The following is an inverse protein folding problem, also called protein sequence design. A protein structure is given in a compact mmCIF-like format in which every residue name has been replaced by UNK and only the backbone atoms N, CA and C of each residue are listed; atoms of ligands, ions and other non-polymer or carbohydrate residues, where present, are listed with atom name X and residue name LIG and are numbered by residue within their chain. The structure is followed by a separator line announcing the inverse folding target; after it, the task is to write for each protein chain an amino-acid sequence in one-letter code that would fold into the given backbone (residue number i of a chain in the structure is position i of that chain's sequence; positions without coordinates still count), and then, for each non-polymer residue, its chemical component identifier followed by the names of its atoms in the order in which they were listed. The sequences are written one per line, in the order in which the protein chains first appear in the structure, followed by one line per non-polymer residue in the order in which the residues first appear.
data_IF_328926177247
#
_entry.id   IF_328926177247
#
_cell.length_a   1.000
_cell.length_b   1.000
_cell.length_c   1.000
_cell.angle_alpha   90.00
_cell.angle_beta   90.00
_cell.angle_gamma   90.00
#
_symmetry.space_group_name_H-M   'P 1'
#
loop_
_entity.id
_entity.type
_entity.pdbx_description
1 polymer ?
#
# COMPACT_ATOMS: atom_id res chain seq x y z
N UNK A 1 12.47 -22.04 29.01
CA UNK A 1 13.55 -21.38 27.55
C UNK A 1 13.25 -20.21 28.22
N UNK A 2 14.66 -19.43 28.67
CA UNK A 2 14.16 -18.20 29.39
C UNK A 2 14.59 -17.08 27.74
N UNK A 3 13.69 -16.27 27.63
CA UNK A 3 13.63 -15.43 26.60
C UNK A 3 13.10 -14.36 26.60
N UNK A 4 14.15 -13.29 26.27
CA UNK A 4 14.13 -11.95 26.98
C UNK A 4 12.69 -11.29 25.70
N UNK A 5 11.63 -11.13 26.37
CA UNK A 5 10.43 -11.02 25.04
C UNK A 5 10.08 -9.34 25.59
N UNK A 6 10.57 -8.39 24.64
CA UNK A 6 9.58 -6.90 25.13
C UNK A 6 8.64 -6.88 24.12
N UNK A 7 7.26 -6.68 24.82
CA UNK A 7 6.26 -6.00 23.96
C UNK A 7 6.43 -4.14 23.87
N UNK A 8 5.99 -3.53 22.81
CA UNK A 8 6.34 -1.98 21.99
C UNK A 8 5.00 -1.50 21.66
N UNK A 9 4.59 -0.47 22.33
CA UNK A 9 3.59 0.20 22.09
C UNK A 9 3.90 1.70 21.68
N UNK A 10 4.01 1.70 20.10
CA UNK A 10 4.30 2.87 19.43
C UNK A 10 3.59 4.06 19.68
N UNK A 11 4.16 5.18 20.32
CA UNK A 11 3.45 6.40 20.11
C UNK A 11 4.17 7.22 19.20
N UNK A 12 3.74 8.52 19.29
CA UNK A 12 4.37 9.53 18.23
C UNK A 12 5.66 9.90 18.27
N UNK A 13 5.95 10.36 19.75
CA UNK A 13 7.51 10.64 20.46
C UNK A 13 8.05 9.75 20.77
N UNK A 14 7.40 8.85 21.33
CA UNK A 14 8.12 7.51 22.30
C UNK A 14 7.44 6.07 22.18
N UNK A 15 8.28 5.00 22.63
CA UNK A 15 7.50 3.46 22.93
C UNK A 15 7.38 3.29 24.26
N UNK A 16 6.29 2.61 24.73
CA UNK A 16 6.12 2.41 26.14
C UNK A 16 6.45 1.10 25.66
N UNK A 17 7.06 0.29 26.68
CA UNK A 17 7.56 -1.11 26.71
C UNK A 17 7.52 -1.90 28.27
N UNK A 18 7.06 -3.59 27.80
CA UNK A 18 6.68 -4.11 28.64
C UNK A 18 8.14 -5.64 28.37
N UNK A 19 9.18 -5.76 29.10
CA UNK A 19 9.80 -6.91 28.99
C UNK A 19 9.76 -7.83 30.01
N UNK A 20 9.32 -8.85 29.59
CA UNK A 20 8.94 -10.17 30.06
C UNK A 20 10.54 -11.11 29.93
N UNK A 21 11.06 -11.88 30.97
CA UNK A 21 12.05 -12.86 31.12
C UNK A 21 10.96 -14.05 31.27
N UNK A 22 9.62 -13.94 31.41
CA UNK A 22 9.20 -15.16 31.89
C UNK A 22 7.56 -14.56 31.48
N UNK A 23 6.56 -15.86 30.95
CA UNK A 23 5.17 -15.59 30.94
C UNK A 23 4.53 -15.26 32.35
N UNK A 24 3.71 -14.06 32.48
CA UNK A 24 3.18 -14.21 33.56
C UNK A 24 1.78 -15.06 33.48
N UNK A 25 1.88 -15.94 35.08
CA UNK A 25 0.62 -16.51 35.12
C UNK A 25 -0.80 -16.05 35.15
N UNK A 26 -0.94 -14.82 35.89
CA UNK A 26 -1.70 -13.88 36.35
C UNK A 26 -1.75 -12.27 35.40
N UNK A 27 -1.87 -12.21 33.90
CA UNK A 27 -1.60 -10.84 33.25
C UNK A 27 -2.08 -9.54 33.98
N UNK A 28 -3.27 -9.66 34.15
CA UNK A 28 -4.94 -9.01 35.15
C UNK A 28 -3.92 -8.00 36.47
N UNK A 29 -3.33 -9.29 37.12
CA UNK A 29 -2.59 -9.02 38.75
C UNK A 29 -1.07 -8.40 37.98
N UNK A 30 -0.14 -8.64 37.33
CA UNK A 30 0.60 -8.87 37.18
C UNK A 30 0.63 -7.24 36.10
N UNK A 31 -0.04 -6.94 35.73
CA UNK A 31 -0.05 -5.62 35.19
C UNK A 31 0.13 -3.97 36.16
N UNK A 32 -0.28 -4.35 37.43
CA UNK A 32 -0.18 -3.59 38.32
C UNK A 32 1.21 -3.44 38.91
N UNK A 33 1.99 -4.59 38.84
CA UNK A 33 3.52 -4.82 39.30
C UNK A 33 4.96 -4.41 38.28
N UNK A 34 4.08 -4.36 37.08
CA UNK A 34 4.26 -4.76 36.30
C UNK A 34 5.68 -3.12 35.49
N UNK A 35 6.70 -3.64 35.44
CA UNK A 35 8.20 -2.06 35.13
C UNK A 35 7.72 -2.30 33.80
N UNK A 36 6.84 -0.77 33.42
CA UNK A 36 6.62 -0.18 32.21
C UNK A 36 7.65 0.79 32.10
N UNK A 37 8.23 0.56 30.73
CA UNK A 37 9.19 1.72 30.71
C UNK A 37 9.07 2.94 29.08
N UNK A 38 9.18 4.06 29.30
CA UNK A 38 8.94 5.01 28.21
C UNK A 38 10.12 5.32 27.92
N UNK A 39 10.54 5.18 26.63
CA UNK A 39 11.86 5.67 25.52
C UNK A 39 11.41 6.61 24.84
N UNK A 40 12.14 8.23 24.66
CA UNK A 40 11.36 9.03 23.79
C UNK A 40 12.59 8.74 22.85
N UNK A 41 11.63 8.96 21.41
CA UNK A 41 12.29 8.54 20.10
C UNK A 41 13.36 9.55 19.54
N UNK A 42 14.12 9.50 20.25
CA UNK A 42 16.25 10.42 20.51
C UNK A 42 16.77 8.76 20.22
N UNK A 43 18.23 9.30 20.10
CA UNK A 43 19.30 8.57 20.40
C UNK A 43 19.04 8.01 21.95
N UNK A 44 18.75 8.64 22.48
CA UNK A 44 19.25 8.25 24.26
C UNK A 44 18.27 7.07 24.07
N UNK A 45 16.91 7.59 23.67
CA UNK A 45 15.78 6.32 24.13
C UNK A 45 16.02 4.92 23.68
N UNK A 46 16.57 5.10 22.06
CA UNK A 46 17.07 4.01 21.14
C UNK A 46 18.27 3.38 22.19
N UNK A 47 18.97 3.54 22.66
CA UNK A 47 20.48 3.58 23.66
C UNK A 47 19.99 2.55 24.46
N UNK A 48 18.96 3.41 25.43
CA UNK A 48 18.34 2.90 26.56
C UNK A 48 17.42 1.82 26.28
N UNK A 49 16.45 1.32 25.33
CA UNK A 49 15.90 0.58 24.69
C UNK A 49 16.98 -1.06 24.30
N UNK A 50 18.15 -0.53 23.84
CA UNK A 50 18.85 -1.79 23.42
C UNK A 50 19.53 -2.32 24.49
N UNK A 51 19.71 -1.41 25.91
CA UNK A 51 20.38 -1.99 27.00
C UNK A 51 19.72 -2.94 28.01
N UNK A 52 18.18 -2.44 27.50
CA UNK A 52 17.42 -4.03 28.38
C UNK A 52 17.72 -5.31 27.22
N UNK A 53 18.58 -5.34 26.22
CA UNK A 53 18.76 -6.72 25.48
C UNK A 53 17.71 -7.14 25.36
N UNK A 54 16.87 -7.13 24.64
CA UNK A 54 15.55 -8.15 24.59
C UNK A 54 16.17 -8.80 23.15
N UNK A 55 15.68 -10.14 23.09
CA UNK A 55 15.68 -10.84 22.17
C UNK A 55 14.86 -10.95 21.39
N UNK A 56 13.96 -10.61 21.56
CA UNK A 56 12.57 -10.20 20.35
C UNK A 56 11.97 -9.24 20.78
N UNK A 57 11.55 -8.08 19.72
CA UNK A 57 10.55 -7.13 19.92
C UNK A 57 8.97 -7.46 19.36
N UNK A 58 7.65 -7.38 19.65
CA UNK A 58 6.64 -7.51 19.53
C UNK A 58 6.02 -6.21 19.63
N UNK A 59 5.68 -5.47 18.57
CA UNK A 59 4.72 -4.25 18.35
C UNK A 59 3.84 -4.58 17.04
N UNK A 60 2.74 -3.39 17.16
CA UNK A 60 1.61 -3.05 15.87
C UNK A 60 2.31 -1.72 15.09
N UNK A 61 1.91 -2.31 14.30
CA UNK A 61 2.35 -1.70 12.87
C UNK A 61 1.78 -0.04 12.71
N UNK A 62 1.93 0.77 14.31
CA UNK A 62 1.22 1.97 14.53
C UNK A 62 1.88 3.10 13.67
N UNK A 63 1.07 3.81 12.55
CA UNK A 63 1.81 5.05 12.13
C UNK A 63 3.21 4.36 11.05
N UNK A 64 3.22 3.96 10.23
CA UNK A 64 4.28 3.16 9.24
C UNK A 64 5.55 3.85 9.75
N UNK A 65 5.66 5.03 9.47
CA UNK A 65 6.56 6.03 10.18
C UNK A 65 7.39 6.41 11.72
N UNK A 66 6.74 6.08 12.28
CA UNK A 66 6.79 6.15 14.20
C UNK A 66 7.70 4.73 14.09
N UNK A 67 6.99 3.60 14.25
CA UNK A 67 7.94 2.48 14.09
C UNK A 67 8.96 2.39 13.19
N UNK A 68 9.34 2.87 12.18
CA UNK A 68 10.88 2.74 11.43
C UNK A 68 11.73 2.81 11.79
N UNK A 69 11.62 3.89 13.04
CA UNK A 69 12.95 4.32 14.00
C UNK A 69 13.47 3.20 14.86
N UNK A 70 12.46 2.56 15.69
CA UNK A 70 12.08 1.55 16.40
C UNK A 70 12.69 -0.13 15.70
N UNK A 71 11.82 -0.09 14.67
CA UNK A 71 12.33 -1.40 13.74
C UNK A 71 13.55 -1.62 13.20
N UNK A 72 14.24 -0.62 12.63
CA UNK A 72 15.62 -0.19 12.31
C UNK A 72 16.44 -0.12 13.47
N UNK A 73 16.56 0.14 14.00
CA UNK A 73 17.68 -0.18 15.43
C UNK A 73 17.52 -1.16 16.51
N UNK A 74 16.46 -1.79 16.56
CA UNK A 74 16.05 -2.98 16.89
C UNK A 74 17.21 -4.27 16.07
N UNK A 75 16.18 -4.34 14.84
CA UNK A 75 17.12 -5.04 13.68
C UNK A 75 18.75 -5.01 13.50
N UNK A 76 19.07 -3.41 13.19
CA UNK A 76 20.80 -3.36 13.28
C UNK A 76 21.11 -4.03 14.78
N UNK A 77 20.60 -4.08 15.59
CA UNK A 77 21.11 -4.27 17.46
C UNK A 77 21.23 -6.28 17.15
N UNK A 78 20.51 -6.89 15.92
CA UNK A 78 19.93 -8.74 16.17
C UNK A 78 18.89 -9.11 16.70
N UNK A 79 18.37 -7.80 17.30
CA UNK A 79 16.66 -8.17 17.87
C UNK A 79 15.55 -8.57 16.64
N UNK A 80 15.36 -9.67 17.10
CA UNK A 80 14.01 -10.31 16.25
C UNK A 80 12.43 -9.33 16.33
N UNK A 81 12.49 -8.32 15.36
CA UNK A 81 11.12 -8.05 15.52
C UNK A 81 9.90 -8.44 14.98
N UNK A 82 8.71 -8.70 15.69
CA UNK A 82 7.48 -9.33 15.25
C UNK A 82 6.03 -8.32 15.16
N UNK A 83 5.16 -8.18 13.91
CA UNK A 83 4.50 -7.64 13.88
C UNK A 83 3.06 -8.38 13.95
N UNK A 84 2.09 -7.23 15.15
CA UNK A 84 0.54 -8.02 15.36
C UNK A 84 -0.34 -7.00 14.58
N UNK A 85 -1.32 -7.79 14.44
CA UNK A 85 -2.71 -6.88 13.81
C UNK A 85 -3.19 -6.57 15.02
N UNK A 86 -3.56 -4.98 15.09
CA UNK A 86 -4.55 -4.65 15.89
C UNK A 86 -5.70 -5.16 16.03
N UNK A 87 -6.59 -5.89 14.97
CA UNK A 87 -7.71 -6.31 15.56
C UNK A 87 -7.44 -7.45 16.64
N UNK A 88 -6.20 -8.44 15.93
CA UNK A 88 -5.87 -9.50 16.60
C UNK A 88 -5.46 -8.66 18.38
N UNK A 89 -4.83 -8.40 18.72
CA UNK A 89 -3.92 -7.89 19.78
C UNK A 89 -5.45 -7.05 20.45
N UNK A 90 -5.82 -6.55 19.89
CA UNK A 90 -7.40 -5.90 21.05
C UNK A 90 -8.04 -6.61 21.64
N UNK A 91 -8.72 -8.00 20.79
CA UNK A 91 -9.09 -8.96 21.10
C UNK A 91 -8.43 -10.21 21.85
N UNK A 92 -6.71 -10.30 22.00
CA UNK A 92 -6.11 -10.61 22.67
C UNK A 92 -6.16 -10.30 23.77
N UNK A 93 -5.65 -9.01 24.09
CA UNK A 93 -5.32 -7.82 25.23
C UNK A 93 -7.05 -7.92 26.11
N UNK A 94 -8.25 -8.21 25.83
CA UNK A 94 -9.69 -8.33 25.96
C UNK A 94 -9.79 -9.25 26.22
N UNK A 95 -9.78 -10.57 26.03
CA UNK A 95 -10.62 -11.43 26.18
C UNK A 95 -9.85 -12.43 26.44
N UNK A 96 -8.45 -12.48 26.21
CA UNK A 96 -7.67 -14.00 26.73
C UNK A 96 -6.24 -12.79 27.44
N UNK A 97 -6.66 -11.43 27.56
CA UNK A 97 -5.91 -11.40 29.55
C UNK A 97 -6.69 -10.43 30.33
N UNK A 98 -7.52 -10.65 30.09
CA UNK A 98 -8.69 -10.00 30.52
C UNK A 98 -8.39 -8.12 31.32
N UNK A 99 -8.19 -7.95 30.32
CA UNK A 99 -7.02 -6.25 30.71
C UNK A 99 -8.53 -5.61 29.44
N UNK A 100 -9.19 -5.25 29.91
CA UNK A 100 -10.66 -4.40 28.82
C UNK A 100 -9.92 -2.70 28.58
N UNK A 101 -9.66 -2.55 29.60
CA UNK A 101 -8.58 -1.07 29.04
C UNK A 101 -7.90 -0.83 28.42
N UNK A 102 -8.13 0.22 27.61
CA UNK A 102 -7.11 0.54 26.34
C UNK A 102 -6.29 1.80 27.14
N UNK A 103 -4.68 1.45 27.21
CA UNK A 103 -3.65 2.26 27.63
C UNK A 103 -2.45 1.93 27.01
N UNK A 104 -1.73 2.94 27.09
CA UNK A 104 -0.38 2.21 26.27
C UNK A 104 0.59 1.30 26.75
N UNK A 105 0.29 1.25 28.07
CA UNK A 105 1.10 -0.02 29.07
C UNK A 105 0.31 -1.56 28.76
N UNK A 106 -1.07 -1.06 28.87
CA UNK A 106 -1.91 -2.48 29.07
C UNK A 106 -1.18 -2.90 27.09
N UNK A 107 -1.27 -2.65 26.35
CA UNK A 107 -0.66 -2.85 24.95
C UNK A 107 0.47 -2.87 24.55
N UNK A 108 1.22 -2.74 25.19
CA UNK A 108 2.86 -3.10 25.76
C UNK A 108 2.58 -4.31 26.30
N UNK A 109 2.04 -4.49 27.50
CA UNK A 109 2.27 -6.26 28.19
C UNK A 109 1.39 -6.79 27.19
N UNK A 110 0.53 -6.72 26.40
CA UNK A 110 -0.31 -7.66 25.73
C UNK A 110 0.29 -8.32 24.64
N UNK A 111 1.32 -6.84 23.69
CA UNK A 111 2.37 -7.58 23.18
C UNK A 111 3.30 -8.50 23.64
N UNK A 112 4.10 -8.35 24.64
CA UNK A 112 5.11 -9.56 25.39
C UNK A 112 4.15 -10.78 25.43
N UNK A 113 3.37 -10.43 26.04
CA UNK A 113 2.68 -11.62 26.33
C UNK A 113 2.42 -12.87 25.18
N UNK A 114 1.72 -11.74 23.86
CA UNK A 114 1.42 -12.07 22.85
C UNK A 114 2.59 -13.07 22.31
N UNK A 115 3.94 -12.56 22.25
CA UNK A 115 5.55 -13.22 22.08
C UNK A 115 5.29 -14.29 22.58
N UNK A 116 5.26 -14.19 23.83
CA UNK A 116 5.91 -15.37 24.72
C UNK A 116 4.42 -16.79 23.99
N UNK A 117 2.90 -16.14 23.87
CA UNK A 117 2.19 -17.43 23.75
C UNK A 117 2.11 -17.66 22.22
N UNK A 118 2.79 -16.93 21.35
CA UNK A 118 2.85 -17.60 20.10
C UNK A 118 4.35 -17.57 19.23
N UNK A 119 5.48 -17.33 19.93
CA UNK A 119 6.86 -16.98 19.49
C UNK A 119 6.83 -18.57 18.58
N UNK A 120 6.12 -19.49 18.60
CA UNK A 120 6.37 -20.51 17.58
C UNK A 120 5.59 -20.74 16.27
N UNK A 121 4.47 -19.89 16.23
CA UNK A 121 3.25 -19.71 15.57
C UNK A 121 3.38 -18.08 14.57
N UNK A 122 4.05 -18.36 13.70
CA UNK A 122 4.47 -17.36 12.65
C UNK A 122 3.50 -16.88 11.81
N UNK A 123 2.06 -18.08 11.97
CA UNK A 123 1.01 -17.77 11.12
C UNK A 123 -0.01 -16.20 12.04
N UNK A 124 0.49 -16.72 13.18
CA UNK A 124 -0.42 -15.26 14.29
C UNK A 124 0.75 -13.99 14.12
N UNK A 125 1.61 -13.50 13.34
CA UNK A 125 2.04 -12.44 13.36
C UNK A 125 1.77 -12.39 11.74
N UNK A 126 1.65 -10.32 11.43
CA UNK A 126 2.02 -10.19 10.31
C UNK A 126 3.40 -10.38 10.04
N UNK A 127 3.29 -10.75 8.29
CA UNK A 127 4.40 -11.12 7.71
C UNK A 127 5.42 -9.33 7.35
N UNK A 128 6.56 -10.02 7.54
CA UNK A 128 7.82 -8.90 6.95
C UNK A 128 8.04 -8.60 5.57
N UNK A 129 8.15 -7.61 5.24
CA UNK A 129 8.15 -7.33 3.88
C UNK A 129 9.95 -7.02 3.52
N UNK A 130 10.40 -7.64 2.47
CA UNK A 130 11.69 -7.22 2.34
C UNK A 130 11.82 -5.80 2.27
N UNK A 131 13.33 -5.35 2.77
CA UNK A 131 13.90 -3.93 3.16
C UNK A 131 13.22 -2.86 1.18
N UNK A 132 13.45 -3.65 0.38
CA UNK A 132 13.54 -3.53 -1.37
C UNK A 132 11.83 -2.85 -1.39
N UNK A 133 11.27 -4.02 -1.26
CA UNK A 133 9.74 -4.06 -1.11
C UNK A 133 8.95 -3.42 -0.38
N UNK A 134 9.76 -2.86 0.83
CA UNK A 134 8.65 -1.90 2.08
C UNK A 134 9.28 -0.71 0.99
N UNK A 135 10.59 -0.26 0.59
CA UNK A 135 11.06 0.90 -0.04
C UNK A 135 10.51 1.45 -1.08
N UNK A 136 9.81 0.29 -1.87
CA UNK A 136 9.06 0.83 -3.04
C UNK A 136 7.61 1.10 -2.71
N UNK A 137 7.03 0.33 -1.73
CA UNK A 137 5.77 0.77 -1.03
C UNK A 137 5.81 1.93 -0.47
N UNK A 138 6.23 2.86 0.30
CA UNK A 138 7.09 4.10 0.27
C UNK A 138 6.97 4.91 -0.57
N UNK A 139 7.48 4.81 -1.61
CA UNK A 139 7.81 5.68 -2.66
C UNK A 139 6.25 5.78 -3.66
N UNK A 140 5.86 4.51 -3.24
CA UNK A 140 4.07 4.73 -4.41
C UNK A 140 3.09 5.15 -3.15
N UNK A 141 3.50 5.19 -1.97
CA UNK A 141 2.68 6.39 -0.97
C UNK A 141 3.09 7.62 -1.34
N UNK A 142 4.23 7.49 -1.44
CA UNK A 142 4.66 9.53 -1.78
C UNK A 142 4.34 9.81 -2.95
N UNK A 143 4.11 9.39 -3.88
CA UNK A 143 3.20 9.82 -5.17
C UNK A 143 1.83 10.09 -4.99
N UNK A 144 1.44 9.04 -4.15
CA UNK A 144 -0.27 9.33 -3.70
C UNK A 144 -0.50 10.61 -3.24
N UNK A 145 0.49 10.36 -1.99
CA UNK A 145 0.80 12.14 -1.11
C UNK A 145 0.70 13.24 -2.64
N UNK A 146 1.76 13.25 -3.29
CA UNK A 146 2.19 14.36 -4.51
C UNK A 146 1.12 14.55 -5.11
N UNK A 147 -0.15 13.31 -5.54
CA UNK A 147 -1.59 13.90 -6.58
C UNK A 147 -2.15 14.82 -5.69
N UNK A 148 -2.32 14.01 -4.40
CA UNK A 148 -3.70 15.01 -3.80
C UNK A 148 -2.91 16.25 -3.36
N UNK A 149 -1.40 16.62 -3.04
CA UNK A 149 -0.78 18.30 -3.58
C UNK A 149 -1.48 18.39 -4.47
N UNK A 150 -1.17 18.10 -5.76
CA UNK A 150 -1.11 18.89 -7.08
C UNK A 150 -2.54 19.31 -7.47
N UNK A 151 -3.81 18.28 -7.15
CA UNK A 151 -5.08 18.80 -7.64
C UNK A 151 -5.29 19.84 -6.89
N UNK A 152 -5.48 20.09 -5.86
CA UNK A 152 -5.74 21.68 -5.18
C UNK A 152 -5.15 22.88 -6.20
N UNK A 153 -3.99 22.39 -6.25
CA UNK A 153 -3.08 23.78 -7.13
C UNK A 153 -3.50 23.55 -8.18
N UNK A 154 -3.69 22.75 -8.81
CA UNK A 154 -4.01 22.65 -10.34
C UNK A 154 -5.47 23.29 -10.45
N UNK A 155 -6.55 22.93 -9.56
CA UNK A 155 -8.14 23.30 -9.57
C UNK A 155 -8.19 25.16 -9.24
N UNK A 156 -7.16 25.76 -8.45
CA UNK A 156 -6.94 27.25 -7.78
C UNK A 156 -6.05 27.74 -9.35
N UNK A 157 -4.99 27.54 -9.82
CA UNK A 157 -4.82 27.58 -10.84
C UNK A 157 -5.29 28.54 -11.75
N UNK A 158 -6.10 26.69 -12.27
CA UNK A 158 -6.90 27.22 -13.33
C UNK A 158 -8.12 28.30 -13.30
N UNK A 159 -8.72 28.38 -11.75
CA UNK A 159 -9.08 29.29 -11.64
C UNK A 159 -8.96 31.07 -11.37
N UNK A 160 -7.91 30.76 -11.19
CA UNK A 160 -7.24 32.06 -11.38
C UNK A 160 -6.47 32.67 -12.70
N UNK A 161 -6.14 31.89 -14.03
CA UNK A 161 -5.73 31.56 -15.17
C UNK A 161 -6.96 32.14 -15.62
N UNK A 162 -8.54 31.95 -15.38
CA UNK A 162 -9.39 32.13 -16.26
C UNK A 162 -9.73 33.71 -16.43
N UNK A 163 -9.50 34.55 -15.52
CA UNK A 163 -9.05 35.75 -15.53
C UNK A 163 -7.79 36.52 -16.21
N UNK A 164 -7.25 35.95 -15.45
CA UNK A 164 -5.52 36.49 -15.82
C UNK A 164 -4.81 35.93 -16.97
N UNK A 165 -5.01 34.75 -17.34
CA UNK A 165 -4.85 34.42 -18.87
C UNK A 165 -5.73 33.17 -19.37
N UNK A 166 -6.83 33.78 -19.64
CA UNK A 166 -8.25 32.67 -19.94
C UNK A 166 -7.89 31.72 -21.19
N UNK A 167 -6.80 32.30 -22.03
CA UNK A 167 -6.73 31.40 -23.42
C UNK A 167 -6.18 29.92 -22.61
N UNK A 168 -5.38 29.58 -21.79
CA UNK A 168 -4.83 28.97 -21.21
C UNK A 168 -5.85 27.92 -20.33
N UNK A 169 -6.63 28.73 -19.31
CA UNK A 169 -7.35 28.21 -18.16
C UNK A 169 -8.10 26.55 -18.41
N UNK A 170 -8.38 26.41 -19.58
CA UNK A 170 -8.94 25.21 -20.02
C UNK A 170 -7.87 23.76 -20.43
N UNK A 171 -6.26 24.60 -20.51
CA UNK A 171 -5.29 23.93 -20.97
C UNK A 171 -4.95 22.94 -20.04
N UNK A 172 -4.50 21.41 -20.96
CA UNK A 172 -3.80 19.98 -20.50
C UNK A 172 -2.45 20.49 -20.55
N UNK A 173 -1.74 20.97 -19.62
CA UNK A 173 -0.22 21.26 -19.84
C UNK A 173 0.22 19.77 -18.76
N UNK A 174 1.12 18.80 -19.58
CA UNK A 174 1.68 17.58 -18.79
C UNK A 174 2.77 17.43 -18.75
N UNK A 175 3.61 16.91 -17.92
CA UNK A 175 4.96 16.57 -17.45
C UNK A 175 5.64 15.78 -19.05
N UNK A 176 6.82 16.57 -19.08
CA UNK A 176 7.54 15.82 -20.46
C UNK A 176 8.72 15.42 -19.50
N UNK A 177 8.82 13.64 -19.36
CA UNK A 177 10.03 13.65 -18.48
C UNK A 177 10.54 14.35 -17.48
N UNK A 178 11.72 14.49 -17.22
CA UNK A 178 12.35 15.14 -15.69
C UNK A 178 11.84 16.43 -16.05
N UNK A 179 11.16 17.40 -17.12
CA UNK A 179 10.69 18.63 -17.31
C UNK A 179 9.67 19.11 -16.49
N UNK A 180 9.15 19.70 -16.04
CA UNK A 180 7.64 20.23 -15.61
C UNK A 180 6.97 20.36 -16.65
N UNK A 181 5.46 20.41 -16.64
CA UNK A 181 4.85 21.22 -17.27
C UNK A 181 4.90 22.68 -18.45
N UNK A 182 5.07 22.81 -19.43
CA UNK A 182 5.57 23.44 -19.71
C UNK A 182 4.68 25.08 -20.16
N UNK A 183 3.74 24.80 -19.27
CA UNK A 183 2.71 26.23 -19.18
C UNK A 183 2.75 26.83 -17.78
N UNK A 184 2.96 25.85 -17.06
CA UNK A 184 3.53 26.12 -15.80
C UNK A 184 4.92 26.52 -15.06
N UNK A 185 5.79 26.03 -16.06
CA UNK A 185 7.33 26.20 -16.32
C UNK A 185 7.50 27.51 -16.69
N UNK A 186 7.08 28.03 -17.45
CA UNK A 186 6.33 29.68 -18.27
C UNK A 186 6.16 30.54 -17.18
N UNK A 187 4.68 30.26 -16.77
CA UNK A 187 4.22 31.09 -15.42
C UNK A 187 5.29 31.33 -14.36
N UNK A 188 5.97 30.40 -13.86
CA UNK A 188 7.01 30.60 -12.82
C UNK A 188 8.18 31.12 -12.78
N UNK A 189 8.51 31.16 -14.48
CA UNK A 189 9.42 32.12 -15.00
C UNK A 189 10.66 30.80 -15.01
N UNK A 190 10.92 29.90 -15.35
CA UNK A 190 11.71 28.45 -14.92
C UNK A 190 12.09 28.61 -16.27
N UNK A 191 11.16 28.77 -17.67
CA UNK A 191 11.45 28.00 -19.05
C UNK A 191 10.92 28.91 -20.02
N UNK A 192 11.85 29.46 -20.84
CA UNK A 192 11.30 30.57 -22.22
C UNK A 192 9.64 29.70 -23.36
N UNK A 193 8.88 29.92 -22.93
CA UNK A 193 7.93 29.43 -24.18
C UNK A 193 7.47 30.31 -25.09
N UNK A 194 7.92 30.72 -26.50
CA UNK A 194 7.37 31.62 -27.64
C UNK A 194 5.80 31.96 -27.09
N UNK A 195 5.70 30.50 -27.76
CA UNK A 195 3.73 30.25 -28.08
C UNK A 195 3.48 30.39 -27.15
N UNK A 196 3.57 30.74 -25.25
CA UNK A 196 2.79 31.40 -24.26
C UNK A 196 3.01 32.66 -24.14
N UNK A 197 4.27 33.09 -24.72
CA UNK A 197 4.80 35.06 -24.94
C UNK A 197 4.09 35.31 -25.69
N UNK A 198 3.46 34.67 -26.93
CA UNK A 198 2.95 35.40 -27.91
C UNK A 198 1.75 35.22 -27.95
N UNK A 199 0.94 34.25 -27.48
CA UNK A 199 -0.48 33.97 -26.72
C UNK A 199 -0.94 35.62 -25.56
N UNK A 200 -0.05 35.53 -24.37
CA UNK A 200 0.08 35.95 -23.59
C UNK A 200 -0.06 37.58 -23.76
N UNK A 201 0.84 38.03 -24.80
CA UNK A 201 0.92 39.44 -25.21
C UNK A 201 -0.64 39.76 -26.18
N UNK A 202 -1.39 39.30 -26.45
CA UNK A 202 -2.70 39.20 -27.38
C UNK A 202 -3.81 38.77 -26.48
N UNK A 203 -3.61 38.47 -24.77
CA UNK A 203 -4.81 37.66 -24.26
C UNK A 203 -5.42 39.35 -23.74
N UNK A 204 -6.62 38.44 -23.70
CA UNK A 204 -7.55 38.95 -22.80
C UNK A 204 -7.67 39.24 -21.36
N UNK A 205 -6.85 38.81 -20.88
CA UNK A 205 -6.58 38.78 -19.49
C UNK A 205 -5.95 39.77 -18.67
N UNK A 206 -6.33 39.87 -17.78
CA UNK A 206 -5.70 41.10 -16.50
C UNK A 206 -4.41 41.12 -15.96
N UNK A 207 -3.69 39.96 -16.64
CA UNK A 207 -2.37 39.82 -16.18
C UNK A 207 -2.28 38.86 -15.10
N UNK A 208 -1.02 38.64 -15.02
CA UNK A 208 -0.48 37.08 -13.97
C UNK A 208 -0.05 37.89 -12.76
N UNK A 209 -0.27 37.47 -11.61
CA UNK A 209 0.20 37.70 -10.48
C UNK A 209 1.20 37.41 -9.82
N UNK A 210 1.70 37.19 -8.63
CA UNK A 210 3.03 36.66 -8.03
C UNK A 210 2.19 35.44 -7.24
N UNK A 211 0.82 35.38 -6.82
CA UNK A 211 0.42 34.29 -6.32
C UNK A 211 0.21 33.52 -7.12
N UNK A 212 -0.26 33.57 -8.34
CA UNK A 212 -0.08 32.29 -9.55
C UNK A 212 1.26 31.75 -10.35
N UNK A 213 2.14 32.77 -9.80
CA UNK A 213 3.36 32.50 -10.26
C UNK A 213 3.87 31.67 -9.13
N UNK A 214 4.20 31.84 -8.51
CA UNK A 214 4.03 31.13 -6.78
C UNK A 214 4.05 29.42 -6.99
N UNK A 215 2.37 29.43 -7.04
CA UNK A 215 1.79 27.99 -7.36
C UNK A 215 2.47 27.51 -8.21
N UNK A 216 2.20 28.06 -9.56
CA UNK A 216 3.22 27.51 -10.58
C UNK A 216 4.56 26.82 -10.53
N UNK A 217 5.26 27.69 -9.55
CA UNK A 217 6.52 27.30 -9.34
C UNK A 217 6.49 25.61 -8.04
N UNK A 218 5.34 25.77 -7.51
CA UNK A 218 4.86 24.52 -6.57
C UNK A 218 4.98 23.24 -7.41
N UNK A 219 4.20 23.65 -8.57
CA UNK A 219 3.72 21.96 -9.47
C UNK A 219 5.16 21.64 -9.87
N UNK A 220 5.97 22.94 -10.17
CA UNK A 220 6.91 22.43 -10.76
C UNK A 220 8.02 21.69 -10.15
N UNK A 221 8.33 21.85 -8.87
CA UNK A 221 8.38 20.98 -7.77
C UNK A 221 7.96 20.17 -7.48
N UNK A 222 7.13 19.53 -7.41
CA UNK A 222 5.99 18.70 -7.56
C UNK A 222 6.53 17.92 -8.44
N UNK A 223 6.25 18.37 -9.80
CA UNK A 223 6.28 17.70 -11.24
C UNK A 223 7.77 16.85 -11.15
N UNK A 224 9.19 17.58 -10.45
CA UNK A 224 10.15 17.09 -10.05
C UNK A 224 10.86 15.95 -9.48
N UNK A 225 10.40 16.42 -7.84
CA UNK A 225 9.99 15.00 -6.87
C UNK A 225 9.55 13.92 -7.21
N UNK A 226 8.30 13.76 -7.82
CA UNK A 226 7.17 12.48 -8.61
C UNK A 226 8.35 11.97 -9.73
N UNK A 227 9.43 13.06 -10.52
CA UNK A 227 10.23 12.21 -11.30
C UNK A 227 11.85 11.84 -10.80
N UNK A 228 11.80 11.97 -9.50
CA UNK A 228 12.73 11.40 -8.74
C UNK A 228 12.61 10.48 -8.07
N UNK A 229 11.19 10.12 -7.71
CA UNK A 229 11.01 9.09 -7.36
C UNK A 229 10.13 8.08 -7.56
N UNK A 230 9.90 8.24 -9.08
CA UNK A 230 10.20 7.37 -10.32
C UNK A 230 11.18 6.90 -11.20
N UNK A 231 12.39 7.54 -10.78
CA UNK A 231 13.55 6.78 -10.89
C UNK A 231 14.29 5.84 -9.86
N UNK A 232 13.79 6.33 -9.00
CA UNK A 232 14.30 5.44 -7.50
C UNK A 232 13.30 3.73 -8.10
N UNK A 233 11.75 4.11 -8.22
CA UNK A 233 11.34 3.08 -8.77
C UNK A 233 12.12 2.11 -9.40
N UNK A 234 12.52 2.71 -11.14
CA UNK A 234 13.25 2.25 -11.67
C UNK A 234 13.92 1.55 -11.25
N UNK A 235 14.98 1.61 -10.41
CA UNK A 235 16.02 1.13 -9.99
C UNK A 235 16.00 -0.10 -9.07
N UNK A 236 14.98 -0.11 -8.55
CA UNK A 236 14.70 -1.10 -7.47
C UNK A 236 13.65 -2.33 -8.39
N UNK A 237 13.17 -1.49 -9.37
CA UNK A 237 12.18 -2.56 -10.42
C UNK A 237 12.75 -3.60 -11.10
N UNK A 238 14.21 -3.08 -11.52
CA UNK A 238 15.71 -3.53 -11.75
C UNK A 238 16.57 -4.73 -10.84
N UNK A 239 16.20 -5.22 -9.53
CA UNK A 239 16.61 -5.70 -9.02
C UNK A 239 16.41 -6.96 -9.93
N UNK A 240 17.20 -8.27 -9.36
CA UNK A 240 17.08 -9.41 -10.21
C UNK A 240 15.83 -10.28 -9.49
N UNK A 241 15.73 -10.15 -8.42
CA UNK A 241 14.50 -11.10 -7.67
C UNK A 241 13.24 -10.73 -8.64
N UNK A 242 12.86 -9.18 -8.74
CA UNK A 242 12.04 -8.84 -9.42
C UNK A 242 11.47 -9.07 -11.01
N UNK A 243 12.25 -9.39 -11.61
CA UNK A 243 12.93 -9.57 -12.95
C UNK A 243 11.70 -10.34 -13.57
N UNK A 244 11.63 -11.52 -12.89
CA UNK A 244 10.52 -12.47 -13.17
C UNK A 244 8.74 -11.97 -13.02
N UNK A 245 8.83 -11.32 -12.33
CA UNK A 245 7.17 -10.62 -12.00
C UNK A 245 7.29 -9.35 -13.67
N UNK A 246 8.27 -8.82 -13.77
CA UNK A 246 8.06 -7.94 -14.55
C UNK A 246 8.10 -8.47 -16.03
N UNK A 247 8.82 -9.52 -15.67
CA UNK A 247 8.39 -9.39 -17.63
C UNK A 247 6.92 -10.16 -17.81
N UNK A 248 5.85 -10.55 -16.67
CA UNK A 248 4.54 -10.97 -16.66
C UNK A 248 4.04 -9.53 -16.98
N UNK A 249 4.40 -8.53 -15.68
CA UNK A 249 3.82 -6.84 -15.82
C UNK A 249 3.87 -6.53 -17.21
N UNK A 250 4.83 -6.38 -18.17
CA UNK A 250 5.15 -5.99 -19.74
C UNK A 250 4.11 -6.51 -20.43
N UNK A 251 3.76 -7.81 -19.80
CA UNK A 251 2.45 -8.63 -20.97
C UNK A 251 1.19 -8.19 -20.63
N UNK A 252 0.87 -7.35 -19.49
CA UNK A 252 -0.33 -6.68 -19.12
C UNK A 252 -0.22 -5.31 -19.32
N UNK A 253 0.98 -4.97 -20.14
CA UNK A 253 0.87 -3.37 -20.51
C UNK A 253 0.63 -2.63 -19.53
N UNK A 254 1.59 -3.16 -17.72
CA UNK A 254 1.43 -2.26 -16.68
C UNK A 254 2.21 -1.13 -16.75
N UNK A 255 2.11 0.54 -16.53
CA UNK A 255 3.21 1.42 -16.71
C UNK A 255 3.77 1.00 -15.02
N UNK A 256 5.37 1.92 -14.90
CA UNK A 256 6.10 2.00 -13.71
C UNK A 256 5.61 2.28 -12.61
N UNK A 257 4.22 2.64 -12.40
CA UNK A 257 3.76 2.98 -10.94
C UNK A 257 2.70 2.07 -10.92
N UNK A 258 2.31 1.59 -11.58
CA UNK A 258 1.41 0.25 -11.73
C UNK A 258 1.94 -0.75 -11.06
N UNK A 259 3.28 -1.33 -11.88
CA UNK A 259 4.07 -2.34 -11.46
C UNK A 259 4.51 -2.15 -10.25
N UNK A 260 5.17 -1.38 -9.88
CA UNK A 260 5.74 -0.75 -8.45
C UNK A 260 4.55 -1.07 -7.70
N UNK A 261 3.72 -0.55 -7.62
CA UNK A 261 2.85 -0.86 -6.67
C UNK A 261 1.61 -2.58 -6.30
N UNK A 262 1.34 -3.12 -7.29
CA UNK A 262 1.41 -4.51 -7.44
C UNK A 262 2.31 -5.32 -6.96
N UNK A 263 3.81 -4.96 -7.94
CA UNK A 263 4.99 -6.13 -7.20
C UNK A 263 5.13 -5.77 -5.33
N UNK A 264 4.84 -4.61 -4.93
CA UNK A 264 5.31 -4.15 -3.77
C UNK A 264 3.71 -4.85 -2.80
N UNK A 265 3.23 -5.52 -3.60
CA UNK A 265 1.83 -6.12 -2.80
C UNK A 265 1.56 -7.81 -2.96
N UNK A 266 2.14 -7.96 -3.92
CA UNK A 266 2.43 -9.71 -4.04
C UNK A 266 3.66 -10.01 -4.11
N UNK A 267 4.90 -9.75 -4.15
CA UNK A 267 6.17 -10.41 -3.96
C UNK A 267 6.57 -10.76 -2.15
N UNK A 268 6.87 -12.02 -1.84
CA UNK A 268 7.19 -12.94 -3.04
C UNK A 268 6.30 -13.75 -3.02
N UNK A 269 5.96 -14.38 -4.50
CA UNK A 269 4.38 -15.44 -4.22
C UNK A 269 4.49 -16.00 -3.58
N UNK A 270 5.70 -16.69 -2.89
CA UNK A 270 5.39 -18.02 -2.19
C UNK A 270 4.77 -17.54 -0.99
N UNK A 271 4.36 -16.03 -0.63
CA UNK A 271 3.62 -16.26 0.19
C UNK A 271 1.56 -16.71 -0.04
N UNK A 272 1.75 -16.32 -1.01
CA UNK A 272 0.78 -17.25 -1.80
C UNK A 272 0.03 -18.41 -1.67
N UNK A 273 1.34 -19.13 -1.89
CA UNK A 273 1.50 -20.81 -1.66
C UNK A 273 1.47 -21.56 -0.90
N UNK A 274 1.24 -23.07 -1.21
CA UNK A 274 0.89 -23.73 0.06
C UNK A 274 2.86 -23.87 0.71
N UNK A 275 2.81 -24.55 1.38
CA UNK A 275 4.10 -25.71 2.09
C UNK A 275 4.68 -26.07 0.71
N UNK A 276 4.19 -26.64 -0.30
CA UNK A 276 4.80 -27.49 -1.36
C UNK A 276 5.12 -26.59 -2.26
N UNK A 277 5.50 -25.33 -2.34
CA UNK A 277 5.37 -23.71 -3.22
C UNK A 277 4.04 -24.05 -4.39
N UNK A 278 2.97 -24.90 -4.63
CA UNK A 278 1.94 -25.13 -5.21
C UNK A 278 1.00 -24.17 -4.91
N UNK A 279 -0.06 -23.80 -5.83
CA UNK A 279 -1.40 -23.42 -5.50
C UNK A 279 -2.13 -24.62 -4.45
N UNK A 280 -2.90 -23.59 -3.45
CA UNK A 280 -3.43 -24.23 -2.63
C UNK A 280 -4.98 -24.71 -2.95
N UNK A 281 -5.49 -25.92 -3.48
CA UNK A 281 -7.01 -25.74 -3.78
C UNK A 281 -7.72 -27.03 -2.62
N UNK A 282 -8.60 -26.68 -1.64
CA UNK A 282 -9.30 -27.35 -1.26
C UNK A 282 -10.74 -28.06 -1.24
N UNK A 283 -11.12 -29.21 -1.39
CA UNK A 283 -12.42 -29.53 -1.81
C UNK A 283 -13.04 -29.50 -0.64
N UNK A 284 -14.61 -28.90 -0.05
CA UNK A 284 -15.36 -28.56 0.75
C UNK A 284 -16.47 -28.89 0.18
N UNK A 285 -17.83 -29.04 1.15
CA UNK A 285 -18.65 -28.95 0.75
C UNK A 285 -19.64 -27.68 0.61
N UNK A 286 -20.54 -27.45 -0.47
CA UNK A 286 -21.34 -26.17 -0.35
C UNK A 286 -21.74 -25.96 0.82
N UNK A 287 -21.87 -24.86 1.53
CA UNK A 287 -22.69 -24.75 2.77
C UNK A 287 -24.68 -24.90 2.44
N UNK A 288 -24.47 -24.58 1.40
CA UNK A 288 -26.08 -24.80 0.93
C UNK A 288 -26.28 -25.73 -0.07
N UNK A 289 -25.84 -25.94 -1.04
CA UNK A 289 -26.07 -27.39 -1.70
C UNK A 289 -25.02 -28.64 -1.37
N UNK A 290 -24.95 -28.71 0.06
CA UNK A 290 -23.88 -29.89 -0.11
C UNK A 290 -22.95 -30.23 -1.05
N UNK A 291 -22.98 -29.96 -2.09
CA UNK A 291 -22.06 -30.12 -3.45
C UNK A 291 -20.33 -29.96 -3.32
N UNK A 292 -19.36 -31.45 -3.42
CA UNK A 292 -18.23 -30.97 -3.43
C UNK A 292 -17.77 -29.50 -4.62
N UNK A 293 -17.41 -28.54 -3.49
CA UNK A 293 -16.63 -27.40 -4.27
C UNK A 293 -15.20 -26.73 -3.96
N UNK A 294 -14.85 -26.74 -5.38
CA UNK A 294 -13.33 -26.25 -5.27
C UNK A 294 -13.12 -25.02 -4.26
N UNK A 295 -12.52 -24.57 -3.33
CA UNK A 295 -11.83 -23.28 -2.62
C UNK A 295 -10.64 -23.20 -3.05
N UNK A 296 -10.16 -22.42 -4.14
CA UNK A 296 -9.07 -21.88 -4.17
C UNK A 296 -8.49 -21.39 -3.28
N UNK A 297 -7.51 -21.51 -2.62
CA UNK A 297 -7.36 -20.57 -1.54
C UNK A 297 -6.24 -20.11 -1.99
N UNK A 298 -5.20 -20.31 -2.47
CA UNK A 298 -3.98 -18.95 -2.74
C UNK A 298 -3.65 -17.86 -3.72
N UNK A 299 -4.71 -18.40 -4.89
CA UNK A 299 -5.51 -17.48 -5.76
C UNK A 299 -6.53 -16.57 -4.88
N UNK A 300 -7.23 -16.62 -3.65
CA UNK A 300 -8.35 -15.73 -3.55
C UNK A 300 -6.99 -14.76 -2.09
N UNK A 301 -6.38 -15.66 -1.68
CA UNK A 301 -5.28 -14.59 -0.87
C UNK A 301 -4.92 -13.97 -1.76
N UNK A 302 -4.02 -14.12 -2.85
CA UNK A 302 -3.50 -13.42 -3.97
C UNK A 302 -4.89 -12.20 -4.32
N UNK A 303 -5.81 -12.57 -5.03
CA UNK A 303 -6.73 -11.56 -5.10
C UNK A 303 -7.59 -10.83 -4.33
N UNK A 304 -7.50 -10.76 -2.85
CA UNK A 304 -7.96 -9.96 -1.77
C UNK A 304 -6.73 -9.36 -1.48
N UNK A 305 -5.26 -9.62 -1.78
CA UNK A 305 -4.14 -8.74 -1.44
C UNK A 305 -4.21 -7.49 -2.59
N UNK A 306 -4.42 -7.62 -3.70
CA UNK A 306 -4.77 -6.52 -4.76
C UNK A 306 -6.06 -6.03 -4.40
N UNK A 307 -6.70 -6.14 -3.87
CA UNK A 307 -8.39 -5.27 -3.04
C UNK A 307 -9.30 -5.49 -4.39
N UNK A 308 -9.12 -6.74 -5.10
CA UNK A 308 -10.08 -7.02 -5.90
C UNK A 308 -11.32 -8.61 -5.52
N UNK A 309 -10.54 -9.00 -4.32
CA UNK A 309 -11.54 -10.20 -3.77
C UNK A 309 -12.49 -9.53 -2.76
N UNK A 310 -14.24 -10.03 -2.83
CA UNK A 310 -15.11 -9.36 -1.82
C UNK A 310 -14.66 -9.57 -0.68
N UNK A 311 -14.88 -9.12 0.47
CA UNK A 311 -15.07 -9.66 1.91
C UNK A 311 -15.99 -9.37 2.77
N UNK A 312 -16.51 -10.22 3.00
CA UNK A 312 -18.00 -11.06 3.28
C UNK A 312 -18.03 -10.53 5.05
N UNK A 313 -18.80 -9.80 5.74
CA UNK A 313 -19.20 -9.21 6.87
C UNK A 313 -20.85 -9.66 7.64
N UNK A 314 -21.05 -10.60 8.53
CA UNK A 314 -22.37 -11.25 8.22
C UNK A 314 -22.00 -11.07 9.66
N UNK A 315 -23.71 -10.54 10.35
CA UNK A 315 -23.75 -10.76 11.83
C UNK A 315 -25.23 -10.78 11.74
N UNK A 316 -25.54 -11.62 13.09
CA UNK A 316 -27.18 -12.23 13.13
C UNK A 316 -28.12 -11.76 11.76
N UNK A 317 -29.25 -11.06 12.45
CA UNK A 317 -30.04 -11.18 10.84
C UNK A 317 -30.05 -9.89 9.41
N UNK A 318 -28.47 -9.41 9.74
CA UNK A 318 -28.59 -8.36 8.84
C UNK A 318 -27.77 -9.03 7.55
N UNK A 319 -28.68 -8.50 6.59
CA UNK A 319 -28.05 -9.04 4.77
C UNK A 319 -26.76 -8.75 4.44
N UNK A 320 -26.05 -9.67 4.31
CA UNK A 320 -24.53 -9.92 4.35
C UNK A 320 -24.31 -8.62 3.36
N UNK A 321 -23.66 -7.57 3.81
CA UNK A 321 -22.62 -6.59 3.31
C UNK A 321 -21.12 -7.56 3.09
N UNK A 322 -21.18 -6.95 1.05
CA UNK A 322 -19.90 -7.51 0.55
C UNK A 322 -19.55 -6.26 0.61
N UNK A 323 -18.03 -6.23 1.35
CA UNK A 323 -17.37 -4.98 1.19
C UNK A 323 -15.55 -5.31 0.49
N UNK A 324 -15.58 -4.14 0.23
CA UNK A 324 -14.09 -4.32 -0.59
C UNK A 324 -13.05 -4.42 0.53
N UNK A 325 -12.52 -5.58 0.43
CA UNK A 325 -10.94 -5.95 1.66
C UNK A 325 -10.03 -5.37 0.50
N UNK A 326 -8.89 -5.57 1.62
CA UNK A 326 -7.51 -5.42 0.61
C UNK A 326 -7.02 -4.15 0.33
N UNK A 327 -5.53 -3.75 -0.93
CA UNK A 327 -5.07 -2.86 -1.23
C UNK A 327 -5.84 -1.78 -1.44
N UNK A 328 -6.40 -0.63 -1.38
CA UNK A 328 -7.51 0.46 -2.01
C UNK A 328 -6.21 0.87 -2.87
N UNK A 329 -5.13 1.19 -2.84
CA UNK A 329 -4.17 1.69 -3.67
C UNK A 329 -3.79 0.73 -5.24
N UNK A 330 -3.76 -0.53 -4.97
CA UNK A 330 -3.66 -1.13 -5.91
C UNK A 330 -5.19 -1.27 -6.61
N UNK A 331 -5.91 -1.51 -6.04
CA UNK A 331 -7.01 -1.30 -6.69
C UNK A 331 -7.46 -0.01 -7.60
N UNK A 332 -7.16 1.37 -6.86
CA UNK A 332 -6.97 2.60 -8.13
C UNK A 332 -6.64 2.19 -9.16
N UNK A 333 -4.65 1.50 -9.08
CA UNK A 333 -4.13 1.32 -10.02
C UNK A 333 -4.17 0.69 -10.89
N UNK A 334 -5.14 -1.25 -10.52
CA UNK A 334 -5.44 -1.52 -11.60
C UNK A 334 -6.92 -1.00 -12.43
N UNK A 335 -8.01 0.00 -11.54
CA UNK A 335 -8.64 0.32 -12.33
C UNK A 335 -8.43 1.47 -13.60
N UNK A 336 -7.24 2.59 -13.29
CA UNK A 336 -6.49 3.35 -13.91
C UNK A 336 -5.83 2.51 -15.16
N UNK A 337 -4.91 1.53 -15.45
CA UNK A 337 -4.85 0.55 -15.91
C UNK A 337 -6.01 0.68 -16.72
N UNK A 338 -7.13 -0.13 -16.47
CA UNK A 338 -8.10 -0.70 -16.90
C UNK A 338 -8.71 0.40 -18.01
N UNK A 339 -8.96 1.43 -17.73
CA UNK A 339 -9.38 2.99 -18.64
C UNK A 339 -8.46 3.08 -19.54
N UNK A 340 -7.06 3.03 -19.38
CA UNK A 340 -6.02 3.47 -19.92
C UNK A 340 -5.67 2.81 -21.21
N UNK A 341 -5.60 1.50 -20.74
CA UNK A 341 -4.92 0.11 -21.42
C UNK A 341 -5.63 -0.82 -21.93
N UNK A 342 -7.14 -1.47 -21.44
CA UNK A 342 -7.92 -2.38 -21.75
C UNK A 342 -9.24 -1.48 -22.54
N UNK A 343 -9.62 -0.27 -21.68
CA UNK A 343 -11.36 0.20 -21.96
C UNK A 343 -10.79 0.94 -23.64
N UNK A 344 -9.68 1.18 -23.66
CA UNK A 344 -9.47 1.71 -25.38
C UNK A 344 -8.47 0.37 -26.29
N UNK A 345 -9.43 0.51 -26.84
CA UNK A 345 -9.35 -0.87 -28.09
C UNK A 345 -7.83 -0.64 -28.85
N UNK A 346 -7.20 0.65 -29.27
CA UNK A 346 -6.09 0.61 -29.99
C UNK A 346 -5.08 0.36 -28.66
N UNK A 347 -5.02 0.74 -27.48
CA UNK A 347 -4.09 0.47 -26.44
C UNK A 347 -4.32 -0.80 -26.17
N UNK A 348 -4.87 -1.81 -26.16
CA UNK A 348 -5.19 -3.41 -25.85
C UNK A 348 -3.75 -3.51 -26.02
N UNK A 349 -2.97 -4.65 -24.99
CA UNK A 349 -1.53 -5.34 -25.45
C UNK A 349 -2.02 -6.02 -26.48
N UNK A 350 -1.07 -6.61 -27.41
CA UNK A 350 -1.79 -7.08 -28.73
C UNK A 350 -0.85 -8.71 -28.24
N UNK A 351 -1.54 -9.38 -27.12
CA UNK A 351 -1.04 -10.90 -27.12
C UNK A 351 -2.93 -11.48 -26.20
N UNK A 352 -2.75 -12.49 -25.79
CA UNK A 352 -3.89 -13.54 -25.15
C UNK A 352 -4.44 -12.43 -24.07
N UNK A 353 -3.55 -12.05 -23.06
CA UNK A 353 -4.25 -11.31 -22.19
C UNK A 353 -5.17 -10.29 -22.42
N UNK A 354 -4.69 -9.30 -23.57
CA UNK A 354 -5.30 -8.07 -23.93
C UNK A 354 -6.85 -8.28 -25.05
N UNK A 355 -6.23 -9.96 -25.48
CA UNK A 355 -7.45 -9.95 -26.16
C UNK A 355 -8.76 -11.03 -25.20
N UNK A 356 -8.31 -11.73 -24.24
CA UNK A 356 -9.05 -12.42 -23.29
C UNK A 356 -9.67 -11.19 -22.85
N UNK A 357 -9.07 -10.03 -21.99
CA UNK A 357 -9.97 -9.29 -21.45
C UNK A 357 -10.73 -8.32 -21.61
N UNK A 358 -10.13 -7.46 -23.37
CA UNK A 358 -10.63 -6.72 -23.93
C UNK A 358 -12.03 -7.78 -24.96
N UNK A 359 -12.63 -8.77 -25.02
CA UNK A 359 -13.44 -9.54 -25.31
C UNK A 359 -13.98 -9.25 -24.37
N UNK A 360 -13.85 -10.08 -23.23
CA UNK A 360 -14.65 -10.11 -21.93
C UNK A 360 -15.53 -8.95 -21.50
N UNK A 361 -14.50 -7.67 -21.51
CA UNK A 361 -14.87 -6.14 -21.13
C UNK A 361 -16.39 -5.67 -22.98
N UNK A 362 -15.77 -6.22 -23.78
CA UNK A 362 -16.83 -5.53 -25.23
C UNK A 362 -17.83 -6.81 -24.58
N UNK A 363 -18.11 -7.75 -24.63
CA UNK A 363 -19.36 -8.73 -24.23
C UNK A 363 -19.99 -8.10 -23.20
N UNK A 364 -19.25 -7.85 -22.10
CA UNK A 364 -20.06 -7.26 -20.61
C UNK A 364 -21.03 -5.99 -20.99
N UNK A 365 -20.33 -4.80 -21.88
CA UNK A 365 -20.87 -3.67 -22.47
C UNK A 365 -22.04 -4.09 -23.14
N UNK A 366 -21.91 -5.12 -24.19
CA UNK A 366 -23.10 -5.16 -25.17
C UNK A 366 -24.01 -5.87 -24.33
N UNK A 367 -23.75 -6.63 -22.83
CA UNK A 367 -25.02 -7.16 -21.97
C UNK A 367 -25.71 -6.10 -21.50
N UNK A 368 -25.65 -4.82 -21.74
CA UNK A 368 -25.73 -3.69 -20.79
C UNK A 368 -25.83 -3.66 -19.43
N UNK A 369 -24.62 -4.39 -18.87
CA UNK A 369 -23.96 -4.25 -17.70
C UNK A 369 -23.62 -2.88 -16.81
N UNK A 370 -23.92 -2.83 -15.78
CA UNK A 370 -23.58 -1.39 -15.21
C UNK A 370 -22.14 -1.73 -15.80
N UNK A 371 -21.51 -0.47 -15.86
CA UNK A 371 -20.31 -0.28 -16.13
C UNK A 371 -19.11 -0.33 -14.98
N UNK A 372 -19.49 -0.03 -13.81
CA UNK A 372 -18.50 0.20 -12.62
C UNK A 372 -18.68 -1.37 -11.92
N UNK A 373 -19.77 -2.05 -12.04
CA UNK A 373 -19.64 -3.81 -12.04
C UNK A 373 -18.45 -4.59 -13.07
N UNK A 374 -18.99 -3.86 -14.72
CA UNK A 374 -18.32 -4.71 -15.75
C UNK A 374 -16.50 -4.28 -15.37
N UNK A 375 -16.14 -2.79 -14.95
CA UNK A 375 -15.03 -2.81 -14.95
C UNK A 375 -14.30 -3.65 -13.56
N UNK A 376 -15.19 -3.38 -12.42
CA UNK A 376 -14.70 -4.23 -11.45
C UNK A 376 -14.39 -6.04 -11.55
N UNK A 377 -15.86 -6.58 -12.27
CA UNK A 377 -15.21 -8.42 -12.33
C UNK A 377 -13.98 -8.59 -13.47
N UNK A 378 -14.32 -7.17 -14.71
CA UNK A 378 -12.66 -7.13 -15.56
C UNK A 378 -11.14 -7.01 -14.87
N UNK A 379 -11.25 -6.06 -13.84
CA UNK A 379 -10.02 -5.96 -13.06
C UNK A 379 -9.87 -7.26 -12.25
N UNK A 380 -10.60 -7.70 -11.38
CA UNK A 380 -10.72 -9.67 -10.50
C UNK A 380 -10.29 -10.71 -11.61
N UNK A 381 -11.17 -10.61 -12.91
CA UNK A 381 -10.26 -11.16 -13.96
C UNK A 381 -8.71 -11.36 -14.29
N UNK A 382 -8.35 -9.85 -14.17
CA UNK A 382 -6.71 -9.58 -14.51
C UNK A 382 -5.73 -10.25 -13.52
N UNK A 383 -6.51 -9.96 -12.35
CA UNK A 383 -6.04 -10.22 -10.84
C UNK A 383 -5.73 -12.31 -11.36
N UNK A 384 -6.63 -12.75 -11.56
CA UNK A 384 -6.55 -13.90 -11.46
C UNK A 384 -5.85 -14.61 -12.61
N UNK A 385 -6.16 -14.02 -14.05
CA UNK A 385 -4.63 -14.19 -14.64
C UNK A 385 -3.17 -14.18 -14.39
N UNK A 386 -3.29 -12.67 -13.70
CA UNK A 386 -1.92 -12.20 -13.14
C UNK A 386 -1.06 -13.83 -12.32
N UNK A 387 -2.33 -13.96 -11.05
CA UNK A 387 -1.65 -14.85 -10.61
C UNK A 387 -1.15 -16.07 -11.10
N UNK A 388 -1.92 -16.82 -12.13
CA UNK A 388 -1.67 -18.21 -12.84
C UNK A 388 -0.24 -18.12 -13.29
N UNK A 389 -0.11 -16.89 -14.32
CA UNK A 389 0.60 -16.57 -15.17
C UNK A 389 2.32 -16.23 -14.30
N UNK A 390 2.01 -15.33 -13.02
CA UNK A 390 2.78 -15.44 -12.33
C UNK A 390 3.50 -16.98 -11.51
N UNK A 391 2.34 -18.12 -10.98
CA UNK A 391 2.93 -19.39 -10.80
C UNK A 391 3.47 -20.24 -11.82
N UNK A 392 3.01 -20.00 -12.82
CA UNK A 392 3.45 -20.97 -14.43
C UNK A 392 4.95 -20.21 -14.76
N UNK A 393 5.85 -18.99 -14.27
CA UNK A 393 6.86 -18.52 -14.43
C UNK A 393 7.56 -19.05 -13.26
N UNK A 394 7.10 -19.64 -12.29
CA UNK A 394 7.58 -20.33 -11.09
C UNK A 394 7.90 -21.90 -11.80
N UNK A 395 7.53 -22.28 -12.43
CA UNK A 395 7.15 -24.19 -12.79
C UNK A 395 8.69 -23.74 -14.47
#
# INVERSE_FOLDING_TARGET
MNRRIIGLDVCKSSVVSCLLTSRPDDPQTYFYDANFQSFPANLSGVQSLLELAPEMAVMEPTGTNYSKLWVTHLNNAGVEVRLVDHVKLRGFRKNYLALPDKNDSADALALACYGWDYQNNLSRFLKTRSPETTKLRDYCYRLEHLNRLQNPIVNRLKQDLAWQFPETAGSQSRRRGELPPLLFAWIAGEESAPRYEKLYKTSAGLGLTEITRSAAVRLCQIAREEWLIEREILKLLDLPQFLPYRRIFVEFGFGVRTEAILLSQVYPLQNFLGENGKPEVKIRPGRESGKPTKRHISRRKFEKSLGVAPAESSSGDRVTKRTAGGSELCRKALWRWLFTRIEVKSNRPQNHIGQRLGDKLDREKQQKRPIKLIRSRCCGEAARLLFYELVKSLE
#
